data_IF_848155088766
#
_entry.id   IF_848155088766
#
_cell.length_a   1.000
_cell.length_b   1.000
_cell.length_c   1.000
_cell.angle_alpha   90.00
_cell.angle_beta   90.00
_cell.angle_gamma   90.00
#
_symmetry.space_group_name_H-M   'P 1'
#
loop_
_entity.id
_entity.type
_entity.pdbx_description
1 polymer ?
#
# COMPACT_ATOMS: atom_id res chain seq x y z
N UNK A 1 12.87 -5.72 22.18
CA UNK A 1 12.56 -4.39 21.60
C UNK A 1 13.87 -3.75 21.13
N UNK A 2 14.00 -3.64 20.07
CA UNK A 2 15.44 -3.72 20.00
C UNK A 2 15.59 -2.54 18.67
N UNK A 3 15.96 -1.31 19.31
CA UNK A 3 16.33 0.01 18.70
C UNK A 3 16.60 -0.07 17.25
N UNK A 4 16.33 1.31 16.18
CA UNK A 4 16.91 1.34 15.04
C UNK A 4 18.47 0.43 15.31
N UNK A 5 19.10 -0.31 14.38
CA UNK A 5 20.53 -0.20 13.66
C UNK A 5 20.60 1.21 12.92
N UNK A 6 21.46 1.79 13.69
CA UNK A 6 22.54 3.03 13.51
C UNK A 6 23.10 2.98 12.06
N UNK A 7 22.94 3.34 11.16
CA UNK A 7 24.18 3.28 10.12
C UNK A 7 24.78 4.06 10.07
N UNK A 8 26.10 3.58 10.68
CA UNK A 8 27.32 4.31 11.01
C UNK A 8 27.89 4.35 9.73
N UNK A 9 28.24 3.38 9.07
CA UNK A 9 29.08 2.72 8.37
C UNK A 9 28.30 2.18 7.03
N UNK A 10 28.75 2.98 5.74
CA UNK A 10 28.49 1.98 4.49
C UNK A 10 29.07 0.51 3.52
N UNK A 11 29.04 0.28 4.92
CA UNK A 11 29.43 -1.33 5.24
C UNK A 11 28.46 -1.98 4.45
N UNK A 12 28.64 -2.77 3.89
CA UNK A 12 27.73 -4.17 3.07
C UNK A 12 27.12 -4.97 4.67
N UNK A 13 27.42 -4.98 5.51
CA UNK A 13 26.80 -6.14 6.53
C UNK A 13 25.63 -4.81 7.28
N UNK A 14 26.36 -3.99 7.72
CA UNK A 14 25.09 -2.83 7.75
C UNK A 14 23.73 -2.11 7.06
N UNK A 15 24.05 -2.23 5.42
CA UNK A 15 23.04 -2.15 4.77
C UNK A 15 22.07 -3.48 4.39
N UNK A 16 22.78 -4.59 4.69
CA UNK A 16 22.08 -6.25 5.01
C UNK A 16 20.94 -5.93 5.90
N UNK A 17 21.69 -5.55 6.90
CA UNK A 17 21.19 -5.15 8.36
C UNK A 17 19.86 -4.40 8.38
N UNK A 18 20.19 -3.50 7.35
CA UNK A 18 19.26 -2.27 7.44
C UNK A 18 17.57 -2.78 6.41
N UNK A 19 18.28 -3.38 5.50
CA UNK A 19 17.24 -4.11 4.74
C UNK A 19 16.57 -5.30 4.90
N UNK A 20 17.01 -5.98 5.96
CA UNK A 20 15.84 -6.97 6.65
C UNK A 20 15.17 -5.99 7.28
N UNK A 21 15.87 -5.41 8.06
CA UNK A 21 15.17 -4.14 9.73
C UNK A 21 13.85 -3.43 8.23
N UNK A 22 13.92 -2.84 6.98
CA UNK A 22 12.86 -2.71 6.50
C UNK A 22 12.30 -3.57 6.14
N UNK A 23 12.49 -4.37 5.69
CA UNK A 23 11.29 -5.54 5.41
C UNK A 23 10.33 -6.32 6.45
N UNK A 24 11.29 -6.61 7.69
CA UNK A 24 10.57 -6.49 8.78
C UNK A 24 9.52 -5.64 9.22
N UNK A 25 9.79 -3.84 9.19
CA UNK A 25 8.69 -3.18 9.57
C UNK A 25 7.68 -3.06 8.59
N UNK A 26 7.61 -3.13 7.27
CA UNK A 26 6.60 -3.09 6.30
C UNK A 26 5.66 -4.67 6.30
N UNK A 27 6.64 -5.60 6.36
CA UNK A 27 5.90 -6.81 6.85
C UNK A 27 4.68 -6.66 8.23
N UNK A 28 5.05 -6.01 9.28
CA UNK A 28 4.09 -4.87 10.83
C UNK A 28 3.20 -4.04 9.95
N UNK A 29 3.59 -3.27 9.28
CA UNK A 29 2.86 -2.52 8.97
C UNK A 29 1.43 -2.70 8.04
N UNK A 30 2.52 -3.79 7.37
CA UNK A 30 0.98 -4.69 6.56
C UNK A 30 -0.13 -5.46 7.49
N UNK A 31 1.04 -5.69 8.35
CA UNK A 31 0.09 -6.81 9.39
C UNK A 31 -1.14 -6.16 10.32
N UNK A 32 -0.74 -4.52 10.59
CA UNK A 32 -1.43 -3.66 11.59
C UNK A 32 -2.57 -3.11 10.55
N UNK A 33 -2.08 -2.86 8.88
CA UNK A 33 -2.87 -2.60 8.44
C UNK A 33 -4.11 -3.14 7.81
N UNK A 34 -3.53 -5.15 8.16
CA UNK A 34 -5.27 -6.15 8.29
C UNK A 34 -5.62 -5.81 9.52
N UNK A 35 -5.02 -5.62 10.22
CA UNK A 35 -6.01 -5.34 11.55
C UNK A 35 -6.90 -4.45 11.87
N UNK A 36 -6.33 -3.39 11.39
CA UNK A 36 -7.38 -2.02 11.49
C UNK A 36 -8.16 -2.40 10.58
N UNK A 37 -8.21 -3.18 9.48
CA UNK A 37 -8.99 -3.50 8.62
C UNK A 37 -9.69 -4.57 9.30
N UNK A 38 -9.58 -5.35 9.71
CA UNK A 38 -10.30 -6.03 10.66
C UNK A 38 -11.39 -5.93 12.04
N UNK A 39 -10.98 -4.96 12.49
CA UNK A 39 -11.89 -4.01 13.32
C UNK A 39 -12.94 -3.33 12.81
N UNK A 40 -12.38 -2.18 11.87
CA UNK A 40 -13.54 -1.72 11.07
C UNK A 40 -14.68 -2.96 10.66
N UNK A 41 -14.46 -3.97 9.97
CA UNK A 41 -15.05 -4.83 9.76
C UNK A 41 -15.84 -5.58 10.59
N UNK A 42 -15.50 -5.76 12.15
CA UNK A 42 -15.70 -5.94 13.26
C UNK A 42 -16.88 -4.89 13.92
N UNK A 43 -16.49 -3.72 13.74
CA UNK A 43 -17.28 -2.69 14.47
C UNK A 43 -18.49 -2.20 13.39
N UNK A 44 -18.25 -2.68 12.07
CA UNK A 44 -19.43 -2.78 11.06
C UNK A 44 -20.32 -3.84 11.68
N UNK A 45 -20.03 -4.80 11.54
CA UNK A 45 -21.00 -5.71 12.11
C UNK A 45 -21.93 -6.30 13.46
N UNK A 46 -21.46 -5.34 14.06
CA UNK A 46 -21.59 -5.32 15.57
C UNK A 46 -22.84 -4.21 15.67
N UNK A 47 -23.15 -3.71 14.97
CA UNK A 47 -24.39 -2.91 15.26
C UNK A 47 -26.17 -3.45 14.21
N UNK A 48 -26.79 -3.90 15.01
CA UNK A 48 -27.99 -3.79 14.75
C UNK A 48 -28.39 -3.27 13.52
N UNK A 49 -28.37 -3.84 12.02
CA UNK A 49 -28.69 -3.09 10.97
C UNK A 49 -29.84 -3.30 10.70
N UNK A 50 -30.73 -1.97 10.01
CA UNK A 50 -31.34 -2.23 9.23
C UNK A 50 -31.04 -2.83 7.74
N UNK A 51 -32.30 -3.09 7.08
CA UNK A 51 -31.92 -3.92 5.42
C UNK A 51 -30.89 -2.78 4.89
N UNK A 52 -31.43 -1.74 5.08
CA UNK A 52 -30.25 -0.62 4.37
C UNK A 52 -29.00 -0.28 4.76
N UNK A 53 -29.13 -0.46 5.97
CA UNK A 53 -27.64 -0.93 6.48
C UNK A 53 -26.73 -1.72 6.07
N UNK A 54 -27.22 -3.03 5.77
CA UNK A 54 -26.72 -4.01 5.49
C UNK A 54 -26.71 -4.41 3.93
N UNK A 55 -27.39 -3.37 3.03
CA UNK A 55 -27.27 -3.14 2.00
C UNK A 55 -26.07 -2.12 1.30
N UNK A 56 -26.08 -1.59 2.44
CA UNK A 56 -24.94 -0.53 2.08
C UNK A 56 -23.31 -1.28 2.97
N UNK A 57 -23.31 -1.94 3.73
CA UNK A 57 -22.08 -2.84 4.29
C UNK A 57 -21.61 -3.83 3.23
N UNK A 58 -22.96 -4.32 2.38
CA UNK A 58 -22.45 -5.58 1.30
C UNK A 58 -21.86 -4.73 -0.40
N UNK A 59 -22.47 -3.46 -0.54
CA UNK A 59 -22.13 -2.72 -1.23
C UNK A 59 -20.45 -2.28 -1.09
N UNK A 60 -20.35 -2.07 0.26
CA UNK A 60 -18.73 -1.67 0.53
C UNK A 60 -17.95 -2.90 0.28
N UNK A 61 -18.10 -3.99 0.82
CA UNK A 61 -17.43 -5.10 0.57
C UNK A 61 -17.60 -5.41 -0.93
N UNK A 62 -17.94 -5.16 -1.95
CA UNK A 62 -18.20 -5.30 -2.97
C UNK A 62 -17.10 -4.11 -4.15
N UNK A 63 -17.08 -2.98 -3.38
CA UNK A 63 -16.21 -1.98 -4.10
C UNK A 63 -14.78 -1.94 -3.55
N UNK A 64 -14.32 -2.70 -2.33
CA UNK A 64 -13.27 -3.41 -1.81
C UNK A 64 -12.57 -4.38 -2.57
N UNK A 65 -13.75 -5.49 -2.86
CA UNK A 65 -13.08 -6.45 -3.69
C UNK A 65 -12.99 -6.14 -5.14
N UNK A 66 -13.86 -5.09 -5.36
CA UNK A 66 -13.17 -4.34 -7.01
C UNK A 66 -12.00 -3.55 -7.07
N UNK A 67 -11.75 -2.97 -6.13
CA UNK A 67 -10.62 -2.52 -5.98
C UNK A 67 -9.32 -3.15 -5.73
N UNK A 68 -9.32 -4.58 -5.20
CA UNK A 68 -8.29 -5.48 -4.62
C UNK A 68 -8.01 -6.08 -6.06
N UNK A 69 -8.94 -6.61 -6.95
CA UNK A 69 -9.03 -7.46 -8.24
C UNK A 69 -8.49 -6.16 -9.33
N UNK A 70 -8.55 -4.94 -9.12
CA UNK A 70 -7.93 -4.13 -10.20
C UNK A 70 -6.87 -3.82 -10.20
N UNK A 71 -6.33 -3.76 -8.39
CA UNK A 71 -5.08 -3.95 -8.15
C UNK A 71 -4.16 -5.24 -8.82
N UNK A 72 -4.92 -6.16 -8.37
CA UNK A 72 -3.89 -7.33 -8.61
C UNK A 72 -3.70 -7.43 -10.53
N UNK A 73 -5.06 -7.06 -10.80
CA UNK A 73 -5.01 -6.99 -13.08
C UNK A 73 -3.93 -6.15 -13.13
N UNK A 74 -3.40 -4.85 -11.92
CA UNK A 74 -2.47 -4.07 -12.57
C UNK A 74 -1.10 -4.44 -12.04
N UNK A 75 -0.95 -5.73 -11.25
CA UNK A 75 0.04 -5.83 -10.75
C UNK A 75 0.49 -7.01 -11.88
N UNK A 76 -0.39 -8.07 -12.48
CA UNK A 76 -0.16 -8.86 -13.33
C UNK A 76 0.34 -8.08 -14.59
N UNK A 77 -0.68 -6.92 -14.89
CA UNK A 77 0.24 -6.34 -16.44
C UNK A 77 1.21 -5.90 -16.24
N UNK A 78 1.73 -5.43 -15.09
CA UNK A 78 3.55 -4.56 -14.57
C UNK A 78 4.02 -6.14 -14.87
N UNK A 79 4.20 -7.41 -14.77
CA UNK A 79 4.96 -8.75 -14.76
C UNK A 79 4.73 -8.70 -16.28
N UNK A 80 3.45 -9.00 -17.14
CA UNK A 80 3.51 -8.97 -18.05
C UNK A 80 4.21 -7.74 -19.21
N UNK A 81 4.40 -6.64 -18.96
CA UNK A 81 5.19 -5.50 -19.64
C UNK A 81 6.79 -5.62 -19.28
N UNK A 82 6.85 -5.63 -17.91
CA UNK A 82 8.58 -5.87 -17.92
C UNK A 82 9.20 -6.80 -18.39
N UNK A 83 10.70 -6.16 -18.95
CA UNK A 83 11.51 -6.88 -19.81
C UNK A 83 12.30 -7.78 -19.06
N UNK A 84 12.51 -7.77 -17.23
CA UNK A 84 12.65 -8.39 -16.60
C UNK A 84 12.43 -9.87 -16.21
N UNK A 85 10.84 -10.07 -16.48
CA UNK A 85 10.04 -10.81 -15.97
C UNK A 85 10.49 -12.35 -16.64
N UNK A 86 10.54 -13.70 -15.90
CA UNK A 86 10.78 -14.57 -16.61
C UNK A 86 10.17 -15.30 -17.40
N UNK A 87 10.07 -15.90 -18.54
CA UNK A 87 9.23 -16.62 -19.19
C UNK A 87 7.95 -17.47 -18.60
N UNK A 88 8.25 -18.13 -17.38
CA UNK A 88 7.60 -18.70 -16.85
C UNK A 88 6.12 -18.00 -15.82
N UNK A 89 6.98 -16.71 -15.36
CA UNK A 89 5.63 -15.71 -14.50
C UNK A 89 5.12 -14.75 -15.36
N UNK A 90 5.31 -14.64 -17.00
CA UNK A 90 4.68 -14.53 -18.28
C UNK A 90 3.37 -14.97 -18.41
N UNK A 91 3.86 -16.11 -18.80
CA UNK A 91 2.78 -17.62 -18.65
C UNK A 91 1.91 -17.61 -18.15
N UNK A 92 2.55 -17.49 -16.83
CA UNK A 92 1.24 -17.78 -15.54
C UNK A 92 0.78 -16.66 -15.50
N UNK A 93 0.70 -14.98 -15.33
CA UNK A 93 0.13 -14.25 -15.38
C UNK A 93 -0.73 -13.70 -16.74
N UNK A 94 -0.47 -14.04 -18.36
CA UNK A 94 -1.40 -14.54 -18.85
C UNK A 94 -2.25 -15.38 -18.68
N UNK A 95 -2.26 -16.29 -18.10
CA UNK A 95 -3.16 -17.49 -17.92
C UNK A 95 -4.21 -17.31 -16.40
N UNK A 96 -3.66 -16.74 -15.74
CA UNK A 96 -4.50 -15.83 -14.73
C UNK A 96 -5.39 -14.59 -14.77
N UNK A 97 -5.06 -13.53 -15.79
CA UNK A 97 -5.49 -12.35 -15.83
C UNK A 97 -6.97 -12.44 -16.43
N UNK A 98 -7.42 -13.48 -17.40
CA UNK A 98 -8.36 -13.88 -18.12
C UNK A 98 -9.89 -14.12 -16.56
N UNK A 99 -9.35 -14.71 -15.87
CA UNK A 99 -10.36 -15.43 -14.61
C UNK A 99 -10.32 -13.84 -13.90
N UNK A 100 -9.36 -13.42 -13.47
CA UNK A 100 -9.59 -11.99 -12.43
C UNK A 100 -10.78 -10.81 -13.17
N UNK A 101 -10.14 -10.58 -14.79
CA UNK A 101 -11.22 -9.85 -15.55
C UNK A 101 -12.36 -10.60 -15.52
N UNK A 102 -12.97 -11.73 -15.40
CA UNK A 102 -14.43 -12.19 -15.56
C UNK A 102 -14.92 -11.39 -13.95
N UNK A 103 -14.05 -12.26 -13.51
CA UNK A 103 -14.09 -12.08 -11.60
C UNK A 103 -14.77 -10.90 -11.49
N UNK A 104 -14.31 -9.25 -11.95
CA UNK A 104 -13.93 -8.04 -11.59
C UNK A 104 -15.24 -7.62 -12.19
N UNK A 105 -15.62 -8.25 -13.61
CA UNK A 105 -16.75 -7.64 -13.90
C UNK A 105 -18.05 -8.43 -13.68
N UNK A 106 -18.06 -10.07 -12.96
CA UNK A 106 -19.08 -9.92 -11.96
C UNK A 106 -19.18 -9.12 -10.99
N UNK A 107 -17.92 -9.20 -10.11
CA UNK A 107 -17.98 -8.08 -9.06
C UNK A 107 -18.71 -7.00 -9.16
N UNK A 108 -18.29 -5.71 -10.43
CA UNK A 108 -18.89 -4.89 -11.10
C UNK A 108 -20.24 -4.82 -11.17
N UNK A 109 -20.80 -5.33 -11.82
CA UNK A 109 -22.24 -6.26 -12.12
C UNK A 109 -22.73 -5.93 -10.63
N UNK A 110 -22.24 -6.77 -9.73
CA UNK A 110 -23.17 -6.60 -8.60
C UNK A 110 -23.41 -5.38 -7.81
N UNK A 111 -22.60 -4.80 -7.92
CA UNK A 111 -21.60 -3.24 -7.78
C UNK A 111 -22.72 -2.32 -8.55
N UNK A 112 -22.94 -2.28 -9.31
CA UNK A 112 -24.12 -1.81 -9.96
C UNK A 112 -25.37 -1.84 -9.89
N UNK A 113 -25.66 -2.82 -9.75
CA UNK A 113 -27.02 -3.41 -9.18
C UNK A 113 -27.58 -2.81 -7.67
N UNK A 114 -26.73 -3.07 -7.16
CA UNK A 114 -26.32 -3.02 -5.16
C UNK A 114 -26.88 -1.17 -5.46
N UNK A 115 -26.15 -0.20 -6.31
CA UNK A 115 -25.59 1.07 -6.17
C UNK A 115 -27.12 1.62 -6.30
N UNK A 116 -27.97 0.71 -7.96
CA UNK A 116 -29.31 1.16 -8.42
C UNK A 116 -30.16 1.38 -7.00
N UNK A 117 -30.25 -0.62 -6.30
CA UNK A 117 -31.20 -0.81 -5.73
C UNK A 117 -31.12 0.60 -4.07
N UNK A 118 -29.72 1.26 -3.88
CA UNK A 118 -29.66 2.24 -2.32
C UNK A 118 -30.29 3.52 -3.10
N UNK A 119 -30.25 3.92 -3.82
CA UNK A 119 -30.94 5.09 -4.40
C UNK A 119 -30.26 5.95 -4.77
N UNK A 120 -30.25 7.46 -4.79
CA UNK A 120 -29.33 8.54 -5.00
C UNK A 120 -29.09 9.19 -3.40
N UNK A 121 -29.43 9.06 -2.62
CA UNK A 121 -29.53 8.82 -0.74
C UNK A 121 -28.77 7.75 -0.20
N UNK A 122 -29.35 7.07 -0.46
CA UNK A 122 -28.57 6.07 0.21
C UNK A 122 -27.22 5.55 -0.67
N UNK A 123 -26.65 6.15 -2.29
CA UNK A 123 -25.60 6.23 -2.34
C UNK A 123 -24.47 7.40 -2.48
N UNK A 124 -25.55 8.16 -1.79
CA UNK A 124 -24.09 9.54 -0.63
C UNK A 124 -23.74 9.20 0.74
N UNK A 125 -24.97 8.73 1.24
CA UNK A 125 -24.15 7.77 2.86
C UNK A 125 -23.27 6.53 2.26
N UNK A 126 -23.53 6.10 1.55
CA UNK A 126 -22.66 5.33 1.34
C UNK A 126 -21.14 5.80 1.18
N UNK A 127 -20.78 6.52 -0.13
CA UNK A 127 -19.51 7.47 -0.42
C UNK A 127 -19.20 7.75 0.77
N UNK A 128 -19.97 8.64 1.98
CA UNK A 128 -19.72 9.61 2.85
C UNK A 128 -18.88 8.46 4.02
N UNK A 129 -19.92 7.31 4.10
CA UNK A 129 -18.71 6.44 4.76
C UNK A 129 -17.60 5.54 4.49
N UNK A 130 -18.02 5.13 2.90
CA UNK A 130 -16.50 4.80 2.56
C UNK A 130 -15.82 5.62 2.49
N UNK A 131 -15.64 6.98 2.23
CA UNK A 131 -14.65 8.24 2.01
C UNK A 131 -14.08 8.24 4.04
N UNK A 132 -15.21 8.25 4.66
CA UNK A 132 -14.55 8.77 6.36
C UNK A 132 -13.77 7.29 7.08
N UNK A 133 -13.59 5.97 6.74
CA UNK A 133 -13.58 4.56 6.69
C UNK A 133 -12.26 5.00 6.16
N UNK A 134 -11.61 5.06 5.05
CA UNK A 134 -10.71 5.47 4.40
C UNK A 134 -9.65 7.14 5.04
N UNK A 135 -10.43 7.77 5.41
CA UNK A 135 -9.52 8.98 6.30
C UNK A 135 -9.29 8.31 7.61
N UNK A 136 -10.26 7.46 7.85
CA UNK A 136 -10.00 7.06 9.86
C UNK A 136 -8.18 6.07 9.58
N UNK A 137 -8.43 4.99 8.38
CA UNK A 137 -7.31 4.03 8.41
C UNK A 137 -5.83 5.14 7.85
N UNK A 138 -6.29 5.86 6.82
CA UNK A 138 -5.15 6.89 6.14
C UNK A 138 -4.65 7.61 7.99
N UNK A 139 -5.49 8.17 8.56
CA UNK A 139 -4.98 8.73 9.60
C UNK A 139 -4.69 8.37 10.75
N UNK A 140 -4.75 6.55 10.75
CA UNK A 140 -4.29 6.15 12.23
C UNK A 140 -2.81 5.80 11.69
N UNK A 141 -2.62 5.24 10.52
CA UNK A 141 -1.71 4.52 9.73
C UNK A 141 0.04 5.82 9.89
N UNK A 142 -1.26 6.97 8.98
CA UNK A 142 -0.35 8.35 9.22
C UNK A 142 0.23 8.91 10.73
N UNK A 143 -0.79 8.55 11.90
CA UNK A 143 -0.34 8.83 13.05
C UNK A 143 0.92 7.74 13.67
N UNK A 144 0.51 6.67 13.53
CA UNK A 144 1.36 5.60 13.75
C UNK A 144 2.92 5.32 13.17
N UNK A 145 3.02 6.35 12.17
CA UNK A 145 4.28 6.36 11.16
C UNK A 145 4.52 7.84 11.80
N UNK A 146 4.30 8.48 12.35
CA UNK A 146 4.46 9.88 12.31
C UNK A 146 4.98 9.75 14.02
N UNK A 147 4.64 8.76 14.98
CA UNK A 147 4.31 8.78 16.43
C UNK A 147 6.36 7.11 16.69
N UNK A 148 6.55 6.85 15.64
CA UNK A 148 6.85 5.33 15.76
C UNK A 148 8.28 5.51 15.10
N UNK A 149 8.31 6.35 14.22
CA UNK A 149 9.36 6.14 13.40
C UNK A 149 9.31 7.75 12.31
N UNK A 150 9.99 9.00 13.62
CA UNK A 150 10.36 10.26 12.69
C UNK A 150 11.74 9.76 11.54
N UNK A 151 12.47 9.04 11.78
CA UNK A 151 13.58 8.95 10.49
C UNK A 151 13.10 8.03 9.68
N UNK A 152 12.09 7.29 9.53
CA UNK A 152 11.49 7.21 8.08
C UNK A 152 10.89 7.96 7.21
N UNK A 153 10.63 9.21 7.84
CA UNK A 153 10.35 10.15 6.96
C UNK A 153 11.10 11.69 6.68
N UNK A 154 12.32 11.25 7.34
CA UNK A 154 13.64 12.02 7.12
C UNK A 154 14.72 11.08 6.15
N UNK A 155 14.65 10.05 5.88
CA UNK A 155 15.48 9.85 4.87
C UNK A 155 15.11 10.04 3.44
N UNK A 156 14.09 10.08 3.25
CA UNK A 156 13.77 10.24 1.92
C UNK A 156 14.60 11.91 1.59
N UNK A 157 14.02 12.72 2.64
CA UNK A 157 14.39 13.92 2.64
C UNK A 157 16.34 14.12 2.77
N UNK A 158 17.24 13.61 3.49
CA UNK A 158 18.52 13.34 3.56
C UNK A 158 18.86 12.68 2.30
N UNK A 159 18.74 11.50 2.05
CA UNK A 159 18.37 11.05 0.75
C UNK A 159 18.93 12.13 -0.33
N UNK A 160 17.49 12.79 -1.13
CA UNK A 160 17.78 13.62 -1.91
C UNK A 160 18.65 15.14 -1.49
N UNK A 161 19.04 15.34 -0.10
CA UNK A 161 19.87 16.49 0.02
C UNK A 161 21.32 15.44 -0.12
N UNK A 162 21.60 14.19 0.19
CA UNK A 162 22.87 13.77 -0.26
C UNK A 162 22.97 13.71 -2.04
N UNK A 163 22.04 13.38 -2.65
CA UNK A 163 21.95 13.82 -4.00
C UNK A 163 22.17 15.01 -4.30
N UNK A 164 21.61 16.31 -4.04
CA UNK A 164 22.12 17.38 -4.19
C UNK A 164 23.83 17.79 -4.13
N UNK A 165 23.94 16.87 -2.95
CA UNK A 165 25.68 17.27 -2.42
C UNK A 165 26.46 16.80 -3.34
N UNK A 166 26.49 15.12 -3.18
CA UNK A 166 26.72 14.69 -4.41
C UNK A 166 27.12 15.53 -5.92
N UNK A 167 25.70 16.15 -6.33
CA UNK A 167 26.01 16.83 -7.66
C UNK A 167 26.47 18.34 -7.79
N UNK A 168 26.48 18.81 -6.44
CA UNK A 168 27.28 19.84 -6.22
C UNK A 168 29.05 19.66 -5.95
N UNK A 169 29.45 18.45 -5.82
CA UNK A 169 31.02 17.62 -5.91
C UNK A 169 31.29 17.26 -7.41
N UNK A 170 30.52 17.03 -8.10
CA UNK A 170 30.69 16.53 -9.44
C UNK A 170 31.04 17.44 -10.19
N UNK A 171 29.88 18.55 -10.19
CA UNK A 171 29.70 19.67 -10.62
C UNK A 171 31.62 20.59 -11.06
N UNK A 172 31.90 20.26 -9.38
CA UNK A 172 33.13 21.17 -8.55
C UNK A 172 34.51 20.37 -8.92
N UNK A 173 34.22 19.34 -9.65
CA UNK A 173 35.35 18.10 -10.24
C UNK A 173 36.33 18.02 -8.77
N UNK A 174 35.69 17.68 -7.50
CA UNK A 174 36.40 17.55 -6.35
C UNK A 174 36.21 16.27 -5.81
N UNK A 175 37.26 15.69 -5.72
CA UNK A 175 37.09 14.09 -4.02
C UNK A 175 35.85 14.80 -3.00
N UNK A 176 34.75 13.52 -2.77
CA UNK A 176 34.42 13.53 -2.00
C UNK A 176 35.10 13.74 -0.15
N UNK A 177 34.91 14.82 0.65
CA UNK A 177 36.06 15.02 1.74
C UNK A 177 36.07 12.84 2.25
N UNK A 178 37.18 12.63 2.75
CA UNK A 178 37.16 11.15 3.52
C UNK A 178 37.41 10.14 1.94
N UNK A 179 37.55 10.68 0.50
CA UNK A 179 37.30 9.51 -0.30
C UNK A 179 39.43 8.98 -0.35
N UNK A 180 39.03 7.47 0.19
CA UNK A 180 40.34 6.77 0.38
C UNK A 180 40.40 5.88 -1.30
N UNK A 181 41.76 6.04 -1.90
CA UNK A 181 42.08 5.24 -3.07
C UNK A 181 42.30 4.18 -2.75
N UNK A 182 41.87 3.12 -3.53
CA UNK A 182 41.80 1.98 -3.19
C UNK A 182 43.39 1.17 -3.03
#
# INVERSE_FOLDING_TARGET
MDGPVNIQFADNESLRGYGIWLAQKWKNTQARHQEAQQDINFSMHSQSCSAGQKAVEEALRLRKARDTLCDSIKDLQRVLTSCNSEPYEIAEADLELPELRDRLAGVRKSLSAREHALGVEGKKRYNHLASTLEQKLHNHTKSSVKHRDPTIQSLPQQFNQLQVRMAAVVKGRRAPSNAVVP
#
